data_IF_581109041867
#
_entry.id   IF_581109041867
#
_cell.length_a   1.000
_cell.length_b   1.000
_cell.length_c   1.000
_cell.angle_alpha   90.00
_cell.angle_beta   90.00
_cell.angle_gamma   90.00
#
_symmetry.space_group_name_H-M   'P 1'
#
loop_
_entity.id
_entity.type
_entity.pdbx_description
1 polymer ?
#
# COMPACT_ATOMS: atom_id res chain seq x y z
N UNK A 1 10.84 1.39 -5.53
CA UNK A 1 9.48 1.59 -6.36
C UNK A 1 9.42 2.91 -7.39
N UNK A 2 9.38 2.53 -8.13
CA UNK A 2 9.43 3.69 -9.90
C UNK A 2 7.99 4.46 -9.79
N UNK A 3 7.94 5.84 -10.07
CA UNK A 3 6.62 6.43 -10.11
C UNK A 3 5.48 6.28 -10.85
N UNK A 4 5.73 4.95 -11.89
CA UNK A 4 4.88 4.30 -12.77
C UNK A 4 3.87 3.39 -11.72
N UNK A 5 5.09 2.62 -10.92
CA UNK A 5 4.58 1.46 -10.13
C UNK A 5 3.87 1.91 -9.09
N UNK A 6 4.05 3.16 -7.90
CA UNK A 6 3.66 4.32 -7.57
C UNK A 6 1.75 4.29 -7.68
N UNK A 7 2.28 4.82 -8.70
CA UNK A 7 0.73 5.43 -9.60
C UNK A 7 -0.40 3.91 -9.50
N UNK A 8 0.47 3.32 -9.94
CA UNK A 8 -0.71 1.98 -10.02
C UNK A 8 -0.86 1.48 -8.77
N UNK A 9 0.15 1.25 -7.88
CA UNK A 9 -0.24 0.88 -6.48
C UNK A 9 -1.35 1.67 -5.75
N UNK A 10 -1.65 2.94 -6.18
CA UNK A 10 -2.30 4.15 -5.34
C UNK A 10 -3.98 4.00 -6.33
N UNK A 11 -4.16 3.17 -7.60
CA UNK A 11 -5.00 3.05 -8.00
C UNK A 11 -5.39 4.32 -9.01
N UNK A 12 -4.40 4.93 -9.38
CA UNK A 12 -4.58 6.84 -10.03
C UNK A 12 -4.28 6.53 -11.27
N UNK A 13 -4.26 7.08 -12.59
CA UNK A 13 -4.21 7.29 -13.90
C UNK A 13 -2.97 8.40 -13.79
N UNK A 14 -2.25 8.22 -14.99
CA UNK A 14 -1.39 9.35 -14.85
C UNK A 14 -1.66 10.61 -15.03
N UNK A 15 -2.79 11.02 -15.22
CA UNK A 15 -3.35 12.39 -15.70
C UNK A 15 -3.77 12.77 -13.94
N UNK A 16 -4.49 12.01 -13.19
CA UNK A 16 -4.45 12.68 -11.86
C UNK A 16 -3.72 12.49 -10.68
N UNK A 17 -2.28 11.25 -11.45
CA UNK A 17 -1.25 11.29 -10.20
C UNK A 17 -0.78 12.62 -10.95
N UNK A 18 -0.02 12.64 -12.07
CA UNK A 18 0.66 14.30 -12.20
C UNK A 18 0.22 15.43 -11.73
N UNK A 19 -1.48 15.22 -11.99
CA UNK A 19 -2.11 16.73 -11.15
C UNK A 19 -1.94 16.64 -10.18
N UNK A 20 -1.91 15.82 -9.15
CA UNK A 20 -1.89 15.87 -7.36
C UNK A 20 -0.28 16.36 -7.42
N UNK A 21 0.32 15.76 -7.56
CA UNK A 21 1.67 16.16 -7.18
C UNK A 21 2.68 17.26 -8.15
N UNK A 22 1.79 18.07 -9.02
CA UNK A 22 2.67 19.34 -10.12
C UNK A 22 2.82 20.26 -9.36
N UNK A 23 2.41 20.37 -7.73
CA UNK A 23 2.34 21.76 -7.08
C UNK A 23 3.81 21.39 -5.79
N UNK A 24 4.19 20.30 -5.96
CA UNK A 24 5.32 20.02 -5.10
C UNK A 24 6.64 20.18 -6.29
N UNK A 25 7.02 20.16 -7.24
CA UNK A 25 8.12 19.88 -8.20
C UNK A 25 9.23 21.03 -7.33
N UNK A 26 8.80 21.71 -6.40
CA UNK A 26 9.81 22.27 -5.79
C UNK A 26 10.44 21.66 -4.67
N UNK A 27 9.75 20.56 -3.87
CA UNK A 27 9.64 19.67 -2.73
C UNK A 27 10.20 18.39 -2.97
N UNK A 28 9.88 18.03 -4.38
CA UNK A 28 9.66 16.41 -4.85
C UNK A 28 10.61 16.29 -5.97
N UNK A 29 11.38 15.80 -6.31
CA UNK A 29 11.84 15.41 -7.62
C UNK A 29 10.97 14.83 -8.42
N UNK A 30 10.52 14.91 -9.23
CA UNK A 30 9.57 13.69 -10.00
C UNK A 30 9.69 13.93 -11.35
N UNK A 31 10.30 12.47 -11.53
CA UNK A 31 10.45 12.32 -12.96
C UNK A 31 9.43 12.56 -13.76
N UNK A 32 9.84 12.88 -15.20
CA UNK A 32 9.03 12.88 -16.09
C UNK A 32 8.45 11.93 -17.00
N UNK A 33 7.08 11.81 -17.59
CA UNK A 33 6.23 10.45 -17.75
C UNK A 33 7.35 9.51 -18.73
N UNK A 34 8.01 10.24 -19.58
CA UNK A 34 9.41 8.83 -19.96
C UNK A 34 10.07 8.16 -19.00
N UNK A 35 10.26 8.71 -18.09
CA UNK A 35 10.98 7.71 -17.19
C UNK A 35 10.47 7.88 -15.76
N UNK A 36 9.16 7.97 -15.68
CA UNK A 36 8.61 7.21 -14.42
C UNK A 36 8.64 5.58 -14.52
N UNK A 37 8.66 5.12 -15.31
CA UNK A 37 8.59 3.67 -15.23
C UNK A 37 10.51 3.14 -14.31
N UNK A 38 11.21 3.88 -14.69
CA UNK A 38 12.77 3.72 -13.93
C UNK A 38 13.09 4.69 -12.78
N UNK A 39 12.24 6.01 -12.92
CA UNK A 39 12.66 6.91 -12.04
C UNK A 39 11.53 6.65 -10.60
N UNK A 40 12.09 6.99 -9.43
CA UNK A 40 11.16 6.71 -7.94
C UNK A 40 11.11 8.19 -7.76
N UNK A 41 9.90 8.66 -7.48
CA UNK A 41 9.79 9.78 -6.71
C UNK A 41 10.89 10.15 -5.56
N UNK A 42 11.65 11.26 -5.41
CA UNK A 42 12.31 11.55 -4.12
C UNK A 42 12.39 12.72 -3.85
N UNK A 43 12.57 13.15 -2.46
CA UNK A 43 12.37 13.95 -1.59
C UNK A 43 13.33 14.71 -1.85
N UNK A 44 13.80 16.35 -2.29
CA UNK A 44 14.91 17.21 -2.41
C UNK A 44 15.89 17.49 -0.80
N UNK A 45 14.57 17.55 -0.24
CA UNK A 45 14.82 18.18 1.56
C UNK A 45 14.17 16.94 2.70
N UNK A 46 14.99 16.21 3.16
CA UNK A 46 14.30 15.75 4.83
C UNK A 46 13.52 16.83 5.23
N UNK A 47 13.84 17.73 5.51
CA UNK A 47 13.10 19.26 6.13
C UNK A 47 11.27 19.38 5.49
N UNK A 48 11.21 18.88 4.65
CA UNK A 48 9.71 19.23 3.52
C UNK A 48 8.90 17.32 4.22
N UNK A 49 9.90 16.44 4.40
CA UNK A 49 9.29 15.10 5.20
C UNK A 49 8.55 15.44 6.71
N UNK A 50 9.54 16.22 7.62
CA UNK A 50 9.84 16.33 8.90
C UNK A 50 8.89 17.68 8.91
N UNK A 51 8.33 18.90 8.17
CA UNK A 51 7.44 19.74 7.97
C UNK A 51 6.03 18.97 7.84
N UNK A 52 5.76 17.87 6.89
CA UNK A 52 4.41 17.13 6.73
C UNK A 52 4.21 16.39 8.20
N UNK A 53 5.03 16.16 8.99
CA UNK A 53 5.02 15.18 10.60
C UNK A 53 4.65 16.22 11.31
N UNK A 54 4.91 17.46 11.04
CA UNK A 54 4.83 18.59 12.53
C UNK A 54 3.61 19.61 12.09
N UNK A 55 2.39 19.08 13.17
CA UNK A 55 1.24 19.91 13.10
C UNK A 55 1.40 21.51 13.21
N UNK A 56 2.34 21.65 13.76
CA UNK A 56 2.59 23.13 14.50
C UNK A 56 3.23 23.70 12.83
N UNK A 57 4.11 23.56 12.13
CA UNK A 57 4.67 23.41 11.20
C UNK A 57 3.38 23.41 10.15
N UNK A 58 2.99 22.37 9.51
CA UNK A 58 2.21 21.97 8.53
C UNK A 58 0.63 22.74 8.59
N UNK A 59 0.01 22.29 9.85
CA UNK A 59 -1.27 23.13 10.12
C UNK A 59 -2.41 21.71 9.08
N UNK A 60 -3.07 22.39 8.40
CA UNK A 60 -3.72 21.39 7.59
C UNK A 60 -3.14 20.34 7.01
N UNK A 61 -1.87 20.32 6.62
CA UNK A 61 -1.29 19.78 5.85
C UNK A 61 -0.43 18.70 6.83
N UNK A 62 -0.73 18.36 8.06
CA UNK A 62 -0.21 17.53 8.89
C UNK A 62 -0.36 15.92 8.49
N UNK A 63 0.51 15.05 8.46
CA UNK A 63 -0.25 13.79 8.05
C UNK A 63 0.51 12.99 9.16
N UNK A 64 -0.98 12.57 9.63
CA UNK A 64 -0.73 11.17 10.71
C UNK A 64 -0.54 10.10 10.42
N UNK A 65 0.38 9.48 11.03
CA UNK A 65 0.50 8.21 10.83
C UNK A 65 -0.70 7.40 10.56
N UNK A 66 -0.85 7.18 11.24
CA UNK A 66 -2.70 6.50 11.13
C UNK A 66 -3.30 6.96 9.76
N UNK A 67 -3.31 7.89 9.05
CA UNK A 67 -3.89 8.63 8.31
C UNK A 67 -2.93 7.65 6.96
N UNK A 68 -1.90 8.15 6.69
CA UNK A 68 -0.88 7.50 6.10
C UNK A 68 -1.26 6.07 5.36
N UNK A 69 -1.76 5.04 7.05
CA UNK A 69 -1.28 3.76 6.67
C UNK A 69 -2.62 3.07 6.66
N UNK A 70 -4.03 4.34 6.61
CA UNK A 70 -5.09 4.06 6.50
C UNK A 70 -5.57 3.29 4.92
N UNK A 71 -4.69 4.41 3.81
CA UNK A 71 -4.59 4.95 2.46
C UNK A 71 -3.73 4.23 1.93
N UNK A 72 -2.85 3.37 2.47
CA UNK A 72 -1.48 2.53 2.11
C UNK A 72 -1.92 0.86 2.40
N UNK A 73 -2.89 0.75 3.69
CA UNK A 73 -2.87 -0.95 4.17
C UNK A 73 -3.72 -2.04 2.68
N UNK A 74 -5.11 -1.32 2.76
CA UNK A 74 -5.92 -1.88 1.34
C UNK A 74 -5.32 -1.98 0.26
N UNK A 75 -5.06 -1.14 -0.04
CA UNK A 75 -3.83 -1.57 -1.33
C UNK A 75 -2.76 -2.76 -1.37
N UNK A 76 -2.31 -2.37 0.12
CA UNK A 76 -0.92 -3.44 0.02
C UNK A 76 -1.58 -4.92 0.11
N UNK A 77 -3.11 -4.98 1.03
CA UNK A 77 -3.43 -6.59 1.62
C UNK A 77 -3.81 -6.81 -0.05
N UNK A 78 -4.91 -6.24 -0.86
CA UNK A 78 -5.47 -6.36 -2.79
C UNK A 78 -3.94 -6.91 -3.34
N UNK A 79 -2.67 -6.16 -2.96
CA UNK A 79 -1.63 -6.79 -3.97
C UNK A 79 -0.98 -7.67 -3.02
N UNK A 80 -0.77 -7.86 -1.92
CA UNK A 80 -0.23 -9.38 -1.32
C UNK A 80 -1.38 -10.56 -1.71
N UNK A 81 -2.70 -10.04 -2.11
CA UNK A 81 -3.64 -11.13 -2.32
C UNK A 81 -4.08 -11.65 -3.92
N UNK A 82 -3.02 -10.51 -4.84
CA UNK A 82 -3.21 -10.90 -5.99
C UNK A 82 -1.50 -12.06 -6.30
N UNK A 83 -2.04 -12.90 -7.29
CA UNK A 83 -0.52 -13.97 -7.94
C UNK A 83 -0.90 -13.18 -9.49
N UNK A 84 0.27 -13.35 -10.06
CA UNK A 84 1.01 -13.04 -11.19
C UNK A 84 1.32 -14.72 -11.69
N UNK A 85 0.46 -14.94 -12.71
CA UNK A 85 0.48 -16.37 -13.55
C UNK A 85 1.32 -17.65 -13.04
N UNK A 86 0.06 -18.63 -13.38
CA UNK A 86 0.08 -20.12 -14.09
C UNK A 86 0.56 -21.16 -12.93
N UNK A 87 0.86 -20.55 -11.71
CA UNK A 87 1.16 -21.37 -10.36
C UNK A 87 -0.01 -21.70 -9.31
N UNK A 88 -0.95 -21.31 -9.94
CA UNK A 88 -2.03 -21.97 -9.05
C UNK A 88 -2.54 -23.49 -8.98
N UNK A 89 -1.76 -24.47 -8.47
CA UNK A 89 -1.62 -25.95 -8.70
C UNK A 89 -2.90 -26.10 -7.38
N UNK A 90 -3.63 -25.04 -6.71
CA UNK A 90 -4.44 -25.43 -5.65
C UNK A 90 -5.98 -24.70 -6.70
N UNK A 91 -6.74 -25.18 -7.23
CA UNK A 91 -8.27 -25.34 -7.77
C UNK A 91 -8.73 -24.27 -7.84
N UNK A 92 -9.07 -23.53 -8.78
CA UNK A 92 -9.77 -22.63 -9.53
C UNK A 92 -9.95 -21.26 -8.20
N UNK A 93 -10.38 -22.09 -6.97
CA UNK A 93 -11.24 -20.23 -6.02
C UNK A 93 -9.85 -19.57 -5.54
N UNK A 94 -8.78 -20.02 -5.75
CA UNK A 94 -7.87 -19.00 -5.65
C UNK A 94 -6.84 -17.85 -6.38
N UNK A 95 -7.65 -17.42 -7.80
CA UNK A 95 -7.82 -17.12 -8.84
C UNK A 95 -8.40 -15.66 -8.22
N UNK A 96 -8.07 -14.42 -7.55
CA UNK A 96 -8.22 -13.22 -7.22
C UNK A 96 -7.73 -12.37 -8.92
N UNK A 97 -9.11 -11.31 -9.14
CA UNK A 97 -8.48 -10.54 -9.65
C UNK A 97 -7.37 -9.60 -9.52
N UNK A 98 -6.25 -9.16 -10.58
CA UNK A 98 -5.47 -8.05 -10.04
C UNK A 98 -6.11 -7.12 -9.98
N UNK A 99 -5.97 -6.24 -8.85
CA UNK A 99 -6.06 -5.04 -8.75
C UNK A 99 -5.60 -4.21 -10.44
N UNK A 100 -6.53 -3.79 -10.85
CA UNK A 100 -6.45 -3.16 -12.40
C UNK A 100 -5.61 -1.72 -12.01
N UNK A 101 -4.86 -2.40 -13.49
CA UNK A 101 -3.97 -1.03 -13.51
C UNK A 101 -4.13 0.40 -14.41
N UNK A 102 -3.95 1.18 -13.58
CA UNK A 102 -4.90 2.65 -14.20
C UNK A 102 -3.84 3.31 -15.17
N UNK A 103 -2.87 3.07 -14.72
CA UNK A 103 -1.67 3.53 -16.02
C UNK A 103 -0.96 2.64 -16.78
N UNK A 104 -1.50 2.07 -17.67
CA UNK A 104 -0.80 0.85 -18.44
C UNK A 104 0.29 0.95 -19.77
N UNK A 105 1.76 0.59 -19.74
CA UNK A 105 2.25 0.48 -20.95
C UNK A 105 1.88 -0.58 -21.48
N UNK A 106 1.79 -1.12 -22.89
CA UNK A 106 1.57 -2.46 -22.69
C UNK A 106 2.04 -3.77 -22.80
N UNK A 107 3.22 -2.96 -23.11
CA UNK A 107 4.50 -3.79 -23.06
C UNK A 107 5.76 -4.02 -21.66
N UNK A 108 5.20 -3.70 -20.45
CA UNK A 108 5.60 -3.55 -19.31
C UNK A 108 4.75 -3.91 -18.36
N UNK A 109 3.50 -4.70 -18.42
CA UNK A 109 2.34 -5.04 -17.75
C UNK A 109 3.32 -5.99 -16.37
N UNK A 110 4.05 -6.72 -16.92
CA UNK A 110 4.09 -7.83 -16.05
C UNK A 110 5.85 -7.15 -14.88
N UNK A 111 6.59 -6.64 -15.57
CA UNK A 111 7.28 -5.93 -14.75
C UNK A 111 6.84 -5.43 -13.74
N UNK A 112 5.45 -4.55 -13.70
CA UNK A 112 4.20 -3.28 -13.24
C UNK A 112 4.13 -4.23 -12.18
N UNK A 113 3.66 -5.34 -12.37
CA UNK A 113 2.49 -6.42 -11.84
C UNK A 113 3.34 -6.99 -10.19
N UNK A 114 5.24 -7.64 -10.82
CA UNK A 114 6.39 -7.86 -10.04
C UNK A 114 6.47 -6.73 -9.08
N UNK A 115 7.18 -5.57 -9.98
CA UNK A 115 7.68 -4.63 -9.09
C UNK A 115 6.52 -4.43 -7.75
N UNK A 116 5.28 -4.40 -8.02
CA UNK A 116 3.75 -3.41 -7.36
C UNK A 116 3.95 -5.05 -5.89
N UNK A 117 3.88 -5.83 -6.62
CA UNK A 117 3.84 -6.87 -5.70
C UNK A 117 4.88 -7.31 -4.69
N UNK A 118 6.08 -6.84 -4.99
CA UNK A 118 7.41 -7.10 -4.22
C UNK A 118 7.14 -6.16 -3.17
N UNK A 119 6.65 -5.19 -3.32
CA UNK A 119 6.83 -3.64 -2.50
C UNK A 119 5.54 -4.24 -1.80
N UNK A 120 4.65 -4.58 -1.97
CA UNK A 120 3.50 -4.94 -0.77
C UNK A 120 3.64 -6.16 0.02
N UNK A 121 4.42 -6.92 -0.20
CA UNK A 121 4.60 -8.29 0.07
C UNK A 121 5.34 -7.69 1.45
N UNK A 122 6.75 -6.64 1.17
CA UNK A 122 7.64 -6.35 2.11
C UNK A 122 6.53 -5.40 2.99
N UNK A 123 6.08 -4.24 2.40
CA UNK A 123 5.23 -3.64 3.74
C UNK A 123 3.91 -3.78 4.28
N UNK A 124 3.11 -4.14 3.55
CA UNK A 124 1.95 -5.00 3.78
C UNK A 124 2.00 -5.08 5.55
N UNK A 125 2.52 -6.32 6.24
CA UNK A 125 2.24 -6.47 7.88
C UNK A 125 2.80 -5.45 8.45
N UNK A 126 4.03 -4.55 8.27
CA UNK A 126 4.32 -3.77 8.32
C UNK A 126 3.13 -2.58 8.72
N UNK A 127 2.54 -2.51 7.99
CA UNK A 127 1.45 -0.72 7.89
C UNK A 127 0.60 -1.69 8.71
N UNK A 128 0.04 -2.85 8.83
CA UNK A 128 -1.25 -3.40 9.60
C UNK A 128 -1.19 -2.97 11.20
N UNK A 129 -0.51 -3.06 11.26
CA UNK A 129 0.39 -3.07 12.67
C UNK A 129 -0.11 -1.80 13.46
N UNK A 130 0.10 -0.66 12.59
CA UNK A 130 0.44 0.53 12.82
C UNK A 130 -1.02 1.29 12.93
N UNK A 131 -1.86 0.64 12.11
CA UNK A 131 -3.28 1.26 11.80
C UNK A 131 -4.05 2.15 14.05
N UNK A 132 -4.78 2.73 13.22
CA UNK A 132 -5.66 3.91 13.95
C UNK A 132 -6.95 2.96 14.72
N UNK A 133 -6.99 2.71 15.76
CA UNK A 133 -8.26 1.82 16.33
C UNK A 133 -9.31 2.47 15.22
N UNK A 134 -9.84 3.38 14.91
CA UNK A 134 -10.72 3.82 14.19
C UNK A 134 -11.06 3.74 12.47
N UNK A 135 -9.50 2.61 12.20
CA UNK A 135 -9.73 2.45 10.86
C UNK A 135 -9.34 0.82 10.97
N UNK A 136 -9.25 0.14 12.03
CA UNK A 136 -9.12 -1.28 11.98
C UNK A 136 -10.50 -2.22 11.53
N UNK A 137 -11.44 -1.77 11.42
CA UNK A 137 -12.91 -2.55 10.71
C UNK A 137 -12.48 -2.61 9.61
N UNK A 138 -12.09 -1.23 8.35
CA UNK A 138 -11.79 -1.43 7.11
C UNK A 138 -10.97 -2.79 6.27
N UNK A 139 -10.09 -2.87 7.52
CA UNK A 139 -8.74 -4.00 7.43
C UNK A 139 -9.09 -4.83 7.67
N UNK A 140 -9.85 -5.33 8.60
CA UNK A 140 -10.40 -6.45 8.95
C UNK A 140 -11.27 -7.10 7.70
N UNK A 141 -11.78 -5.74 6.96
CA UNK A 141 -12.91 -6.47 6.37
C UNK A 141 -12.23 -7.14 5.14
N UNK A 142 -11.16 -6.34 5.11
CA UNK A 142 -10.44 -6.53 3.67
C UNK A 142 -9.25 -7.34 3.59
N UNK A 143 -8.85 -7.89 4.82
CA UNK A 143 -8.06 -9.35 5.72
C UNK A 143 -9.07 -10.61 5.90
N UNK A 144 -10.23 -10.49 6.01
CA UNK A 144 -11.26 -11.11 5.44
C UNK A 144 -11.73 -12.18 4.38
N UNK A 145 -11.26 -10.86 3.01
CA UNK A 145 -11.00 -11.19 1.45
C UNK A 145 -9.22 -12.08 1.28
N UNK A 146 -8.76 -11.91 2.50
CA UNK A 146 -7.47 -12.42 1.89
C UNK A 146 -7.05 -13.78 1.68
N UNK A 147 -6.64 -14.29 0.52
CA UNK A 147 -6.41 -15.98 0.80
C UNK A 147 -4.78 -16.04 1.10
N UNK A 148 -4.95 -16.77 2.34
CA UNK A 148 -3.87 -16.83 3.40
C UNK A 148 -2.69 -17.83 2.70
N UNK A 149 -3.23 -19.13 1.46
CA UNK A 149 -2.56 -19.79 0.84
C UNK A 149 -1.84 -18.56 -0.12
N UNK A 150 -1.84 -17.64 -0.24
CA UNK A 150 -0.99 -16.86 -0.70
C UNK A 150 0.19 -16.40 -0.10
N UNK A 151 0.00 -16.51 1.18
CA UNK A 151 1.17 -15.99 2.11
C UNK A 151 2.97 -17.08 1.93
N UNK A 152 3.67 -17.07 1.18
CA UNK A 152 4.57 -17.82 1.14
C UNK A 152 5.78 -17.51 1.78
N UNK A 153 5.93 -16.06 1.56
CA UNK A 153 7.07 -15.19 2.12
C UNK A 153 6.62 -14.31 3.59
N UNK A 154 6.87 -14.50 4.74
CA UNK A 154 6.94 -13.53 5.76
C UNK A 154 8.12 -13.31 6.76
N UNK A 155 7.91 -12.12 6.45
CA UNK A 155 9.12 -11.04 7.31
C UNK A 155 8.94 -11.09 8.71
N UNK A 156 10.27 -10.45 9.05
CA UNK A 156 10.37 -10.54 10.84
C UNK A 156 9.05 -9.76 11.51
N UNK A 157 8.18 -8.35 10.44
CA UNK A 157 7.42 -7.86 10.32
C UNK A 157 5.88 -8.61 10.44
N UNK A 158 5.74 -9.60 10.40
CA UNK A 158 4.61 -10.69 10.70
C UNK A 158 4.37 -11.18 11.90
N UNK A 159 5.28 -11.45 12.65
CA UNK A 159 5.06 -11.56 14.10
C UNK A 159 4.21 -10.43 15.00
N UNK A 160 4.59 -9.28 14.58
CA UNK A 160 4.10 -8.23 14.63
C UNK A 160 2.26 -7.61 14.16
N UNK A 161 2.21 -8.12 13.04
CA UNK A 161 0.87 -8.54 12.68
C UNK A 161 0.25 -9.24 13.60
N UNK A 162 -0.04 -10.63 13.78
CA UNK A 162 -0.05 -11.88 14.60
C UNK A 162 -0.69 -11.15 15.60
N UNK A 163 0.31 -10.30 16.47
CA UNK A 163 0.44 -10.00 17.94
C UNK A 163 -0.75 -9.15 17.61
N UNK A 164 -1.14 -8.20 16.54
CA UNK A 164 -1.73 -6.74 16.55
C UNK A 164 -3.39 -7.44 16.63
N UNK A 165 -3.43 -8.42 15.24
CA UNK A 165 -4.61 -9.42 14.77
C UNK A 165 -4.94 -10.34 16.35
N UNK A 166 -4.71 -11.16 17.33
CA UNK A 166 -4.87 -11.03 18.54
C UNK A 166 -5.20 -9.87 19.22
N UNK A 167 -4.65 -9.12 19.52
CA UNK A 167 -4.79 -8.10 20.23
C UNK A 167 -6.30 -7.47 19.95
N UNK A 168 -6.64 -7.58 18.72
CA UNK A 168 -8.00 -6.96 18.34
C UNK A 168 -9.04 -8.31 18.52
N UNK A 169 -8.92 -9.15 18.32
CA UNK A 169 -9.73 -10.60 18.66
C UNK A 169 -10.21 -10.53 19.81
N UNK A 170 -9.07 -10.44 21.14
CA UNK A 170 -10.04 -9.99 22.31
C UNK A 170 -10.51 -8.47 22.62
N UNK A 171 -10.19 -7.57 22.14
CA UNK A 171 -11.09 -6.24 22.28
C UNK A 171 -12.78 -6.47 21.31
N UNK A 172 -12.40 -7.16 20.21
CA UNK A 172 -13.50 -7.58 19.53
C UNK A 172 -14.58 -8.73 20.92
N UNK A 173 -13.91 -9.55 21.12
CA UNK A 173 -14.92 -10.54 22.46
C UNK A 173 -15.33 -9.47 23.64
N UNK A 174 -14.61 -8.50 23.93
CA UNK A 174 -15.19 -7.71 25.25
C UNK A 174 -15.89 -7.12 24.64
N UNK A 175 -16.07 -5.99 23.62
CA UNK A 175 -17.34 -5.83 22.97
C UNK A 175 -18.85 -6.06 23.00
N UNK A 176 -18.66 -7.20 22.60
CA UNK A 176 -19.92 -8.88 22.73
C UNK A 176 -20.58 -8.60 24.08
N UNK A 177 -19.52 -8.52 24.93
CA UNK A 177 -20.49 -8.93 26.38
C UNK A 177 -21.03 -7.71 27.02
N UNK A 178 -21.46 -6.67 26.64
CA UNK A 178 -22.26 -5.65 27.03
C UNK A 178 -23.44 -5.61 26.01
#
# INVERSE_FOLDING_TARGET
MSTHALANFLGLDKGTFYAAIRRLHSVLDVPAAGGAHSCPIQFYHASFREFLKNPSRSGVFVLTEGEVFRDFVIPCIQWCNYRVGSNCRLNDRCCIEAPGLSWTLQDRREELYEEIGRFAKTACWRVCYRISKGDVTKVVDELHKFQFCHLRYVGEDFVQFVNWLHSLVSILELSCQC
#
